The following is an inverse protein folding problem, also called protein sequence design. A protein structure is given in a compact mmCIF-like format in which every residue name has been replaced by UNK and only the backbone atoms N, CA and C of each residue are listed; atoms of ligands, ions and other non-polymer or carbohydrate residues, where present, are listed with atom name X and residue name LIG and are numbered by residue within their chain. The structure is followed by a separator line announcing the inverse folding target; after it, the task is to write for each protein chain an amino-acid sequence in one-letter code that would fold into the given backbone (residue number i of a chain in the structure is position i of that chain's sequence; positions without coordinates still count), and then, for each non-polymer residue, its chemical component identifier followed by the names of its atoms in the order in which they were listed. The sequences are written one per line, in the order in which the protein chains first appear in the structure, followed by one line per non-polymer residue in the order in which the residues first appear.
data_IF_379014517367
#
_entry.id   IF_379014517367
#
_cell.length_a   1.000
_cell.length_b   1.000
_cell.length_c   1.000
_cell.angle_alpha   90.00
_cell.angle_beta   90.00
_cell.angle_gamma   90.00
#
_symmetry.space_group_name_H-M   'P 1'
#
loop_
_entity.id
_entity.type
_entity.pdbx_description
1 polymer ?
#
# COMPACT_ATOMS: atom_id res chain seq x y z
N UNK A 1 6.44 -27.34 9.56
CA UNK A 1 5.92 -27.87 8.08
C UNK A 1 6.54 -26.69 7.11
N UNK A 2 7.06 -26.97 6.06
CA UNK A 2 8.14 -26.10 5.24
C UNK A 2 7.56 -25.33 4.39
N UNK A 3 7.52 -23.75 4.67
CA UNK A 3 7.69 -22.73 3.24
C UNK A 3 8.05 -23.17 2.45
N UNK A 4 7.71 -23.23 1.22
CA UNK A 4 7.96 -23.32 -0.14
C UNK A 4 7.74 -21.93 -0.84
N UNK A 5 8.64 -21.22 -0.32
CA UNK A 5 8.92 -20.05 -0.81
C UNK A 5 10.00 -20.09 -2.08
N UNK A 6 8.79 -20.60 -3.05
CA UNK A 6 9.27 -20.36 -4.93
C UNK A 6 10.77 -19.54 -5.02
N UNK A 7 11.22 -21.12 -5.00
CA UNK A 7 12.26 -20.82 -6.53
C UNK A 7 11.79 -21.14 -7.69
N UNK A 8 10.47 -20.89 -8.15
CA UNK A 8 10.33 -21.13 -9.79
C UNK A 8 10.42 -19.44 -9.82
N UNK A 9 10.88 -18.58 -9.00
CA UNK A 9 10.60 -17.15 -10.01
C UNK A 9 12.11 -16.46 -10.18
N UNK A 10 13.27 -17.70 -10.19
CA UNK A 10 13.98 -17.72 -11.05
C UNK A 10 13.95 -17.56 -12.46
N UNK A 11 12.79 -18.60 -12.83
CA UNK A 11 12.82 -18.32 -14.48
C UNK A 11 11.89 -17.54 -14.82
N UNK A 12 11.11 -16.61 -14.02
CA UNK A 12 9.87 -15.86 -14.58
C UNK A 12 10.74 -14.83 -15.54
N UNK A 13 10.11 -14.33 -16.40
CA UNK A 13 10.69 -13.26 -17.54
C UNK A 13 10.44 -11.75 -16.35
N UNK A 14 11.19 -11.12 -16.41
CA UNK A 14 11.18 -10.07 -15.67
C UNK A 14 11.52 -8.69 -16.22
N UNK A 15 10.64 -7.59 -16.20
CA UNK A 15 11.06 -5.61 -16.86
C UNK A 15 11.01 -5.11 -15.34
N UNK A 16 12.36 -4.15 -15.62
CA UNK A 16 12.13 -3.35 -14.95
C UNK A 16 10.91 -1.65 -14.89
N UNK A 17 10.34 -1.23 -14.01
CA UNK A 17 9.27 -0.12 -14.28
C UNK A 17 9.73 0.90 -14.53
N UNK A 18 9.08 1.30 -15.82
CA UNK A 18 9.12 2.46 -16.58
C UNK A 18 9.09 3.76 -16.23
N UNK A 19 9.97 5.04 -16.65
CA UNK A 19 9.91 6.06 -15.75
C UNK A 19 8.06 6.89 -15.42
N UNK A 20 7.63 6.33 -16.63
CA UNK A 20 5.77 6.79 -16.52
C UNK A 20 5.17 6.24 -15.62
N UNK A 21 5.25 4.81 -15.07
CA UNK A 21 4.21 4.13 -14.19
C UNK A 21 5.12 4.85 -12.99
N UNK A 22 6.73 4.73 -13.03
CA UNK A 22 6.83 5.43 -11.48
C UNK A 22 6.66 6.73 -11.03
N UNK A 23 6.00 7.88 -12.32
CA UNK A 23 5.47 8.90 -12.10
C UNK A 23 4.15 9.28 -11.30
N UNK A 24 3.37 8.11 -12.07
CA UNK A 24 1.99 7.91 -11.48
C UNK A 24 2.22 7.85 -9.82
N UNK A 25 2.93 6.61 -9.27
CA UNK A 25 3.08 6.12 -7.80
C UNK A 25 3.57 7.19 -7.21
N UNK A 26 4.49 8.23 -8.20
CA UNK A 26 4.98 9.29 -7.35
C UNK A 26 4.31 10.15 -7.00
N UNK A 27 2.91 10.54 -7.84
CA UNK A 27 2.39 11.43 -7.56
C UNK A 27 1.01 11.08 -6.84
N UNK A 28 0.50 9.69 -6.75
CA UNK A 28 0.47 9.66 -5.78
C UNK A 28 0.52 9.61 -4.21
N UNK A 29 1.83 9.32 -4.21
CA UNK A 29 2.73 9.64 -2.86
C UNK A 29 2.63 10.84 -2.49
N UNK A 30 2.69 12.05 -3.50
CA UNK A 30 2.58 13.26 -3.11
C UNK A 30 1.40 13.64 -2.86
N UNK A 31 0.24 13.46 -3.55
CA UNK A 31 -0.78 14.02 -3.13
C UNK A 31 -1.62 12.85 -1.59
N UNK A 32 -1.25 12.01 -1.18
CA UNK A 32 -1.12 11.75 0.32
C UNK A 32 -0.06 12.44 1.24
N UNK A 33 0.74 12.64 0.91
CA UNK A 33 1.75 13.32 1.32
C UNK A 33 1.24 14.86 1.64
N UNK A 34 0.50 15.44 0.83
CA UNK A 34 -0.47 16.29 1.12
C UNK A 34 -1.34 16.47 1.89
N UNK A 35 -2.31 15.23 2.10
CA UNK A 35 -3.18 15.19 3.11
C UNK A 35 -2.34 15.02 4.29
N UNK A 36 -0.96 14.56 4.67
CA UNK A 36 -0.35 14.24 5.31
C UNK A 36 -0.22 15.22 6.37
N UNK A 37 0.21 16.53 5.72
CA UNK A 37 1.26 17.88 5.71
C UNK A 37 0.18 18.45 6.98
N UNK A 38 -1.47 18.27 7.36
CA UNK A 38 -1.87 18.84 7.98
C UNK A 38 -1.41 18.38 9.61
N UNK A 39 -1.89 16.56 9.89
CA UNK A 39 -1.16 16.33 10.91
C UNK A 39 0.24 16.63 11.20
N UNK A 40 1.70 16.81 10.10
CA UNK A 40 2.93 17.27 10.32
C UNK A 40 3.13 18.70 11.08
N UNK A 41 2.21 19.38 10.42
CA UNK A 41 1.82 20.83 10.93
C UNK A 41 1.31 20.94 12.20
N UNK A 42 0.05 20.14 12.83
CA UNK A 42 -0.21 19.64 14.06
C UNK A 42 0.91 19.22 14.99
N UNK A 43 1.76 18.36 14.16
CA UNK A 43 2.59 17.85 15.28
C UNK A 43 3.47 18.99 15.92
N UNK A 44 4.09 19.49 14.70
CA UNK A 44 5.24 20.78 15.14
C UNK A 44 4.33 22.10 15.66
N UNK A 45 2.95 22.03 15.98
CA UNK A 45 2.32 23.27 16.56
C UNK A 45 2.65 22.84 17.98
N UNK A 46 1.97 21.59 18.24
CA UNK A 46 1.82 21.20 19.63
C UNK A 46 3.05 20.69 20.35
N UNK A 47 4.76 20.48 19.57
CA UNK A 47 5.62 19.89 19.74
C UNK A 47 6.62 21.36 20.15
N UNK A 48 6.18 22.75 19.41
CA UNK A 48 7.16 23.63 20.06
C UNK A 48 6.13 24.51 20.96
N UNK A 49 4.63 24.02 21.87
CA UNK A 49 4.19 24.51 22.66
C UNK A 49 4.48 23.61 24.47
N UNK A 50 4.69 22.43 23.98
CA UNK A 50 5.28 21.29 24.87
C UNK A 50 6.62 21.81 25.32
N UNK A 51 7.49 22.42 24.10
CA UNK A 51 8.69 22.71 24.62
C UNK A 51 8.71 24.37 24.96
N UNK A 52 8.18 25.29 24.71
CA UNK A 52 8.10 26.51 24.97
C UNK A 52 7.40 26.78 27.04
N UNK A 53 6.21 25.86 26.84
CA UNK A 53 6.15 25.34 28.54
C UNK A 53 6.98 24.77 29.17
N UNK A 54 7.55 23.96 28.51
CA UNK A 54 8.94 23.12 29.49
C UNK A 54 10.23 24.35 29.70
N UNK A 55 10.48 25.19 28.59
CA UNK A 55 11.29 26.58 28.89
C UNK A 55 10.74 27.21 29.78
N UNK A 56 9.36 27.66 29.98
CA UNK A 56 8.98 28.86 30.61
C UNK A 56 8.87 27.99 31.97
N UNK A 57 8.59 26.87 32.22
CA UNK A 57 8.62 26.17 33.40
C UNK A 57 9.38 26.60 34.17
N UNK A 58 10.94 26.28 33.32
CA UNK A 58 12.04 26.30 34.01
C UNK A 58 12.66 27.83 34.60
N UNK A 59 12.41 28.33 33.99
CA UNK A 59 12.78 30.05 33.91
C UNK A 59 11.94 31.16 34.72
N UNK A 60 10.62 30.75 34.71
CA UNK A 60 9.89 31.64 35.10
C UNK A 60 8.78 31.40 36.47
N UNK A 61 7.87 29.77 35.75
CA UNK A 61 6.89 29.96 36.70
C UNK A 61 6.43 28.30 36.35
N UNK A 62 7.14 27.69 37.91
CA UNK A 62 7.25 26.17 37.84
C UNK A 62 5.58 25.38 37.68
N UNK A 63 4.50 26.33 38.05
CA UNK A 63 3.46 25.48 38.15
C UNK A 63 2.58 25.30 36.55
N UNK A 64 3.35 25.82 35.55
CA UNK A 64 2.46 25.83 34.14
C UNK A 64 2.77 24.30 33.74
N UNK A 65 3.94 23.94 34.27
CA UNK A 65 4.78 22.24 33.46
C UNK A 65 3.76 21.62 33.98
N UNK A 66 2.72 21.68 34.53
CA UNK A 66 1.30 20.59 34.51
C UNK A 66 0.39 20.34 33.31
N UNK A 67 0.73 21.51 32.08
CA UNK A 67 -0.11 21.65 31.03
C UNK A 67 0.69 20.95 29.70
N UNK A 68 1.95 20.94 29.97
CA UNK A 68 3.02 20.44 28.73
C UNK A 68 2.95 18.62 28.56
N UNK A 69 2.12 17.71 29.51
CA UNK A 69 1.78 16.28 28.85
C UNK A 69 0.66 16.31 27.99
N UNK A 70 -0.01 17.26 27.65
CA UNK A 70 -1.61 17.46 27.19
C UNK A 70 -1.18 18.06 25.69
N UNK A 71 -0.27 18.69 25.46
CA UNK A 71 0.44 19.05 24.33
C UNK A 71 1.57 18.31 23.67
N UNK A 72 2.62 17.78 24.93
CA UNK A 72 3.35 16.35 24.28
C UNK A 72 2.29 15.25 23.39
N UNK A 73 1.28 14.90 24.32
CA UNK A 73 0.24 13.74 23.60
C UNK A 73 -0.19 13.81 22.82
N UNK A 74 -0.94 15.37 21.97
CA UNK A 74 -0.81 15.73 20.93
C UNK A 74 -0.20 15.86 19.84
N UNK A 75 1.02 15.99 20.17
CA UNK A 75 2.33 15.86 19.11
C UNK A 75 2.25 14.21 18.73
N UNK A 76 2.49 13.48 20.11
CA UNK A 76 2.60 12.03 19.12
C UNK A 76 1.44 11.55 18.41
N UNK A 77 0.02 12.01 18.83
CA UNK A 77 -1.05 11.70 18.33
C UNK A 77 -0.90 12.15 17.28
N UNK A 78 -0.56 12.81 17.12
CA UNK A 78 -0.55 13.55 15.25
C UNK A 78 0.72 12.82 14.85
N UNK A 79 1.69 13.12 15.41
CA UNK A 79 3.08 12.09 14.44
C UNK A 79 2.39 10.63 14.21
N UNK A 80 1.64 9.97 15.12
CA UNK A 80 1.12 8.44 14.84
C UNK A 80 0.24 8.64 13.77
N UNK A 81 -0.87 9.39 13.32
CA UNK A 81 -1.27 9.31 12.65
C UNK A 81 -0.90 10.46 11.23
N UNK A 82 -0.10 10.66 10.93
CA UNK A 82 0.63 11.21 9.94
C UNK A 82 1.84 10.22 9.49
N UNK A 83 2.19 8.94 10.23
CA UNK A 83 2.52 8.09 10.10
C UNK A 83 2.05 6.67 9.56
N UNK A 84 0.94 6.43 9.99
CA UNK A 84 -0.08 5.91 9.63
C UNK A 84 -0.80 5.90 8.24
N UNK A 85 -0.93 7.25 7.95
CA UNK A 85 -1.32 8.11 6.45
C UNK A 85 -0.44 7.33 5.22
N UNK A 86 1.27 7.92 5.75
CA UNK A 86 2.34 7.63 4.58
C UNK A 86 2.47 6.01 4.61
N UNK A 87 2.09 5.25 5.45
CA UNK A 87 2.53 3.74 5.46
C UNK A 87 2.31 2.99 4.15
N UNK A 88 1.09 3.34 4.18
CA UNK A 88 0.67 2.51 2.53
C UNK A 88 1.29 3.12 1.10
N UNK A 89 1.37 4.37 1.22
CA UNK A 89 2.07 5.13 -0.07
C UNK A 89 3.54 5.02 -0.28
N UNK A 90 4.48 4.90 1.37
CA UNK A 90 5.87 4.98 1.29
C UNK A 90 5.97 3.58 0.47
N UNK A 91 5.37 2.44 1.27
CA UNK A 91 5.76 0.80 0.95
C UNK A 91 5.48 1.12 -0.67
N UNK A 92 4.24 1.14 -0.92
CA UNK A 92 3.83 1.59 -2.91
C UNK A 92 4.70 1.79 -3.78
N UNK A 93 5.63 2.74 -3.32
CA UNK A 93 6.76 3.74 -3.37
C UNK A 93 7.68 2.85 -3.86
N UNK A 94 8.56 2.77 -2.78
CA UNK A 94 9.48 1.30 -2.24
C UNK A 94 9.48 0.30 -3.14
N UNK A 95 8.37 -0.29 -3.68
CA UNK A 95 7.85 -1.54 -4.39
C UNK A 95 8.85 -1.38 -6.30
N UNK A 96 8.48 0.12 -6.40
CA UNK A 96 9.00 0.67 -7.99
C UNK A 96 10.32 0.35 -8.18
N UNK A 97 11.18 -0.17 -6.91
CA UNK A 97 12.73 -0.22 -7.19
C UNK A 97 12.27 -1.95 -7.31
N UNK A 98 11.00 -2.36 -7.27
CA UNK A 98 11.50 -4.03 -7.57
C UNK A 98 10.99 -4.30 -8.93
N UNK A 99 11.50 -5.90 -9.48
CA UNK A 99 11.04 -6.27 -10.78
C UNK A 99 9.46 -6.31 -11.07
N UNK A 100 9.00 -6.26 -12.00
CA UNK A 100 7.78 -6.27 -12.46
C UNK A 100 7.40 -8.19 -13.42
N UNK A 101 6.92 -8.65 -12.90
CA UNK A 101 6.85 -9.91 -13.01
C UNK A 101 6.13 -10.27 -14.08
N UNK A 102 6.56 -11.35 -15.25
CA UNK A 102 5.51 -11.13 -16.47
C UNK A 102 5.49 -12.75 -16.16
N UNK A 103 4.25 -13.12 -16.34
CA UNK A 103 3.84 -14.57 -16.90
C UNK A 103 2.92 -14.79 -17.81
N UNK A 104 3.08 -15.73 -18.69
CA UNK A 104 2.40 -16.83 -19.51
C UNK A 104 1.46 -17.88 -18.47
N UNK A 105 0.35 -17.78 -18.64
CA UNK A 105 -0.46 -18.23 -17.83
C UNK A 105 -2.27 -18.32 -17.37
N UNK A 106 -2.59 -17.73 -16.14
CA UNK A 106 -3.76 -17.43 -16.64
C UNK A 106 -4.00 -16.35 -15.22
N UNK A 107 -5.21 -15.42 -15.05
CA UNK A 107 -5.51 -14.63 -14.53
C UNK A 107 -6.63 -15.41 -13.41
N UNK A 108 -7.55 -15.49 -12.36
CA UNK A 108 -8.49 -16.20 -11.51
C UNK A 108 -9.02 -15.17 -11.01
N UNK A 109 -10.65 -15.14 -10.86
CA UNK A 109 -11.14 -14.04 -10.36
C UNK A 109 -11.56 -14.80 -9.11
N UNK A 110 -12.15 -15.11 -8.02
CA UNK A 110 -13.13 -16.04 -7.12
C UNK A 110 -13.36 -14.67 -6.30
N UNK A 111 -14.98 -15.14 -5.60
CA UNK A 111 -15.55 -14.18 -4.91
C UNK A 111 -15.16 -14.48 -3.10
N UNK A 112 -15.53 -13.52 -2.33
CA UNK A 112 -14.52 -13.52 -1.02
C UNK A 112 -15.11 -14.88 -0.11
N UNK A 113 -14.36 -15.20 0.40
CA UNK A 113 -14.46 -16.57 1.14
C UNK A 113 -14.69 -16.22 2.84
N UNK A 114 -15.04 -17.01 3.92
CA UNK A 114 -14.86 -16.70 5.45
C UNK A 114 -13.48 -16.09 5.75
N UNK A 115 -12.26 -15.89 4.99
CA UNK A 115 -11.12 -15.34 5.56
C UNK A 115 -11.11 -13.82 5.00
N UNK A 116 -11.88 -13.57 4.01
CA UNK A 116 -11.52 -12.03 3.45
C UNK A 116 -12.19 -11.05 4.55
N UNK A 117 -11.73 -9.92 4.17
CA UNK A 117 -12.19 -8.48 5.14
C UNK A 117 -13.42 -8.44 4.65
N UNK A 118 -14.07 -7.40 5.56
CA UNK A 118 -15.72 -6.82 5.34
C UNK A 118 -15.64 -6.48 3.77
N UNK A 119 -14.91 -5.11 3.43
CA UNK A 119 -15.25 -4.69 2.08
C UNK A 119 -14.71 -5.48 1.50
N UNK A 120 -14.26 -6.67 1.27
CA UNK A 120 -13.45 -7.74 0.16
C UNK A 120 -14.77 -8.00 -0.97
N UNK A 121 -14.36 -7.82 -2.07
CA UNK A 121 -15.37 -8.28 -3.26
C UNK A 121 -14.75 -9.51 -3.52
N UNK A 122 -13.48 -10.30 -3.20
CA UNK A 122 -13.04 -11.29 -3.85
C UNK A 122 -11.14 -10.94 -3.70
N UNK A 123 -11.29 -12.37 -4.55
CA UNK A 123 -9.47 -12.34 -5.15
C UNK A 123 -9.46 -12.44 -6.38
N UNK A 124 -8.46 -11.60 -6.84
CA UNK A 124 -7.49 -12.10 -8.22
C UNK A 124 -6.45 -12.57 -8.06
N UNK A 125 -5.70 -13.64 -8.82
CA UNK A 125 -4.81 -14.56 -8.65
C UNK A 125 -4.59 -14.35 -10.28
N UNK A 126 -2.62 -14.09 -10.05
CA UNK A 126 -2.24 -14.46 -11.37
C UNK A 126 -1.66 -16.11 -10.76
N UNK A 127 -2.14 -17.16 -11.78
CA UNK A 127 -1.39 -18.02 -11.98
C UNK A 127 -0.49 -18.83 -13.31
N UNK A 128 0.02 -19.64 -12.93
CA UNK A 128 1.13 -20.65 -13.92
C UNK A 128 0.24 -20.87 -14.57
N UNK A 129 1.38 -21.52 -15.96
CA UNK A 129 0.47 -22.55 -16.99
C UNK A 129 0.11 -24.10 -16.13
N UNK A 130 0.43 -24.41 -15.27
CA UNK A 130 0.31 -25.46 -13.76
C UNK A 130 -0.86 -25.36 -12.90
N UNK A 131 -1.61 -23.91 -13.46
CA UNK A 131 -2.63 -23.62 -11.94
C UNK A 131 -2.24 -23.59 -10.94
N UNK A 132 -0.62 -23.42 -10.70
CA UNK A 132 -0.32 -23.15 -9.45
C UNK A 132 -0.17 -21.52 -8.93
N UNK A 133 -0.31 -21.02 -8.01
CA UNK A 133 -0.53 -19.29 -7.80
C UNK A 133 0.89 -18.92 -7.45
N UNK A 134 1.21 -17.73 -8.53
CA UNK A 134 2.08 -17.24 -8.63
C UNK A 134 2.16 -15.62 -7.45
N UNK A 135 0.65 -14.90 -7.71
CA UNK A 135 0.33 -14.58 -6.61
C UNK A 135 -1.02 -14.16 -6.50
N UNK A 136 -1.53 -14.00 -5.16
CA UNK A 136 -2.93 -13.58 -5.24
C UNK A 136 -2.89 -12.13 -4.30
N UNK A 137 -3.99 -11.71 -4.49
CA UNK A 137 -4.26 -10.22 -4.08
C UNK A 137 -5.89 -10.44 -3.56
N UNK A 138 -6.13 -9.34 -2.68
CA UNK A 138 -7.69 -9.30 -2.70
C UNK A 138 -7.85 -7.98 -3.24
N UNK A 139 -9.20 -8.20 -3.84
CA UNK A 139 -9.87 -6.53 -4.12
C UNK A 139 -10.86 -6.24 -3.95
N UNK A 140 -10.74 -4.76 -4.02
CA UNK A 140 -11.84 -3.95 -3.04
C UNK A 140 -12.24 -3.34 -4.15
N UNK A 141 -14.11 -2.94 -3.67
CA UNK A 141 -15.01 -2.38 -3.98
C UNK A 141 -16.20 -2.38 -4.27
N UNK A 142 -17.07 -2.07 -4.90
CA UNK A 142 -19.21 -2.34 -4.33
C UNK A 142 -18.85 -3.39 -5.18
N UNK A 143 -18.67 -4.17 -6.42
CA UNK A 143 -18.98 -5.15 -7.64
C UNK A 143 -18.18 -6.54 -6.85
N UNK A 144 -18.86 -7.35 -6.88
CA UNK A 144 -18.40 -8.85 -6.86
C UNK A 144 -17.95 -9.17 -7.63
N UNK A 145 -16.50 -9.95 -7.47
CA UNK A 145 -16.02 -10.79 -8.87
C UNK A 145 -16.51 -11.36 -9.15
N UNK A 146 -16.67 -11.76 -10.31
CA UNK A 146 -17.11 -13.21 -11.29
C UNK A 146 -16.06 -14.60 -10.34
N UNK A 147 -16.47 -15.61 -10.27
CA UNK A 147 -15.69 -16.62 -10.27
C UNK A 147 -15.31 -17.18 -12.10
N UNK A 148 -14.26 -16.64 -12.33
CA UNK A 148 -14.03 -17.05 -13.45
C UNK A 148 -12.26 -17.34 -13.77
N UNK A 149 -11.34 -18.40 -14.23
CA UNK A 149 -10.23 -18.56 -14.68
C UNK A 149 -10.19 -17.86 -16.44
N UNK A 150 -9.32 -17.07 -16.32
CA UNK A 150 -9.02 -16.80 -18.10
C UNK A 150 -7.43 -16.97 -18.41
N UNK A 151 -6.99 -17.07 -19.33
CA UNK A 151 -5.98 -17.43 -19.78
C UNK A 151 -5.40 -16.18 -20.54
N UNK A 152 -4.05 -15.80 -19.80
CA UNK A 152 -3.51 -14.56 -20.21
C UNK A 152 -1.94 -14.56 -20.29
N UNK A 153 -1.43 -13.64 -20.63
CA UNK A 153 0.18 -12.69 -20.43
C UNK A 153 -0.66 -11.81 -19.37
N UNK A 154 0.24 -11.84 -18.50
CA UNK A 154 0.19 -11.14 -17.51
C UNK A 154 1.14 -10.44 -16.75
N UNK A 155 1.13 -9.48 -16.36
CA UNK A 155 2.39 -8.54 -16.00
C UNK A 155 1.88 -8.09 -14.46
N UNK A 156 2.73 -8.79 -13.50
CA UNK A 156 2.50 -7.87 -12.10
C UNK A 156 3.23 -7.58 -11.15
N UNK A 157 2.83 -6.68 -10.21
CA UNK A 157 4.01 -7.23 -8.97
C UNK A 157 3.33 -7.17 -7.49
N UNK A 158 4.29 -7.85 -6.87
CA UNK A 158 3.36 -8.84 -5.78
C UNK A 158 2.71 -8.07 -4.65
N UNK A 159 2.62 -5.95 -4.89
CA UNK A 159 2.01 -5.44 -4.06
C UNK A 159 1.43 -4.35 -4.67
N UNK A 160 1.97 -3.90 -5.91
CA UNK A 160 0.83 -3.30 -7.03
C UNK A 160 -0.24 -3.80 -7.67
N UNK A 161 -0.24 -5.61 -7.53
CA UNK A 161 -1.29 -6.38 -8.11
C UNK A 161 -0.93 -6.42 -9.63
N UNK A 162 -1.91 -6.84 -10.38
CA UNK A 162 -1.63 -6.80 -11.91
C UNK A 162 -1.91 -5.61 -12.73
N UNK A 163 -0.79 -5.11 -13.25
CA UNK A 163 -0.66 -3.93 -14.70
C UNK A 163 -1.06 -4.01 -15.56
N UNK A 164 -0.93 -5.17 -16.50
CA UNK A 164 -1.42 -5.62 -17.59
C UNK A 164 -2.07 -6.74 -18.02
N UNK A 165 -2.97 -7.25 -18.63
CA UNK A 165 -3.43 -8.31 -18.70
C UNK A 165 -3.73 -8.29 -20.87
N UNK A 166 -3.20 -8.99 -21.26
CA UNK A 166 -2.62 -9.02 -22.44
C UNK A 166 -2.11 -7.70 -23.19
N UNK A 167 -1.60 -7.35 -22.77
CA UNK A 167 -0.95 -5.67 -22.79
C UNK A 167 -2.06 -4.27 -22.98
N UNK A 168 -3.40 -4.87 -22.29
CA UNK A 168 -4.53 -3.95 -21.16
C UNK A 168 -3.81 -3.85 -19.83
N UNK A 169 -3.62 -2.68 -19.69
CA UNK A 169 -3.61 -1.76 -18.39
C UNK A 169 -5.26 -2.47 -17.75
N UNK A 170 -4.87 -3.08 -16.29
CA UNK A 170 -5.74 -2.99 -15.41
C UNK A 170 -6.76 -1.98 -15.07
N UNK A 171 -5.99 -0.47 -14.83
CA UNK A 171 -5.73 0.33 -13.71
C UNK A 171 -5.66 0.28 -12.45
N UNK A 172 -5.33 -0.92 -12.04
CA UNK A 172 -4.79 -0.94 -10.62
C UNK A 172 -3.21 0.41 -11.02
N UNK A 173 -2.36 0.67 -12.21
CA UNK A 173 -1.66 1.62 -11.99
C UNK A 173 -2.47 2.54 -13.31
N UNK A 174 -3.38 3.02 -13.50
CA UNK A 174 -3.81 3.88 -14.78
C UNK A 174 -3.21 4.90 -15.05
N UNK A 175 -2.63 4.67 -16.30
CA UNK A 175 -1.73 5.71 -17.22
C UNK A 175 -2.46 6.94 -16.54
N UNK A 176 -4.18 7.17 -16.60
CA UNK A 176 -4.81 8.16 -17.07
C UNK A 176 -5.94 8.11 -15.84
N UNK A 177 -6.01 7.53 -14.74
CA UNK A 177 -6.68 7.62 -13.61
C UNK A 177 -6.22 7.64 -12.04
N UNK A 178 -7.18 8.11 -10.56
CA UNK A 178 -7.01 8.89 -9.93
C UNK A 178 -6.14 8.04 -9.13
N UNK A 179 -5.24 8.74 -8.32
CA UNK A 179 -4.17 8.29 -8.06
C UNK A 179 -4.24 7.78 -6.47
N UNK A 180 -4.75 8.22 -5.65
CA UNK A 180 -5.64 7.42 -4.61
C UNK A 180 -5.67 6.22 -3.79
N UNK A 181 -5.92 5.27 -5.21
CA UNK A 181 -5.53 3.92 -4.95
C UNK A 181 -4.54 3.07 -4.72
N UNK A 182 -3.08 3.62 -4.58
CA UNK A 182 -1.65 2.89 -4.96
C UNK A 182 -1.73 2.58 -3.27
N UNK A 183 -1.34 1.08 -3.92
CA UNK A 183 -0.98 0.47 -2.29
C UNK A 183 -2.01 -0.10 -1.50
N UNK A 184 -3.06 0.13 -1.63
CA UNK A 184 -4.30 -1.03 -0.82
C UNK A 184 -4.78 -2.14 -1.19
N UNK A 185 -3.77 -2.96 -2.04
CA UNK A 185 -3.98 -4.31 -1.90
C UNK A 185 -2.83 -5.42 -0.27
N UNK A 186 -3.18 -5.03 0.62
CA UNK A 186 -2.45 -5.94 1.06
C UNK A 186 -2.49 -7.45 0.76
N UNK A 187 -0.87 -8.30 0.72
CA UNK A 187 -0.97 -9.54 0.48
C UNK A 187 -0.54 -10.10 1.62
N UNK A 188 -2.24 -11.48 1.90
CA UNK A 188 -2.50 -11.85 3.32
C UNK A 188 -1.74 -13.04 2.89
N UNK A 189 -0.38 -13.45 3.18
CA UNK A 189 1.09 -14.36 3.33
C UNK A 189 -0.25 -15.40 4.47
N UNK A 190 -0.49 -16.35 3.38
CA UNK A 190 -1.23 -17.94 4.67
C UNK A 190 -0.41 -18.28 5.11
N UNK A 191 0.01 -17.79 6.67
CA UNK A 191 0.55 -18.56 7.15
C UNK A 191 -0.30 -20.16 7.62
N UNK A 192 0.10 -20.75 6.87
CA UNK A 192 -0.03 -22.29 7.61
C UNK A 192 0.39 -22.74 8.87
#
# INVERSE_FOLDING_TARGET
MKVRSFDSRAGLMQRPWTPGERRVVWRGLMGRLSIAAEPLLGTIVFAFLTWGIIWRARHTEQSIIVIAPVFAIGAIAFTLYAIALMFAPIRAFLQTFKPIYIVDGYVRYRGPDDFSEIDSTGYVAVLFEDESVACEWEAFGQKRLPNRTIPSLAEFSQYGGIHTIDGRPTGVLPIDGTPLNVGLAPRRARIE
#
